data_IF_633206067424
#
_entry.id   IF_633206067424
#
_cell.length_a   1.000
_cell.length_b   1.000
_cell.length_c   1.000
_cell.angle_alpha   90.00
_cell.angle_beta   90.00
_cell.angle_gamma   90.00
#
_symmetry.space_group_name_H-M   'P 1'
#
loop_
_entity.id
_entity.type
_entity.pdbx_description
1 polymer ?
#
# COMPACT_ATOMS: atom_id res chain seq x y z
N UNK A 1 20.17 17.09 -23.14
CA UNK A 1 19.23 16.51 -22.53
C UNK A 1 20.33 15.88 -21.69
N UNK A 2 19.75 15.42 -20.09
CA UNK A 2 20.41 14.94 -19.49
C UNK A 2 20.47 13.27 -19.90
N UNK A 3 21.20 12.47 -19.79
CA UNK A 3 20.82 10.98 -20.01
C UNK A 3 19.58 10.18 -19.77
N UNK A 4 19.70 9.06 -20.52
CA UNK A 4 18.71 8.07 -19.88
C UNK A 4 19.31 7.44 -19.05
N UNK A 5 18.22 7.61 -17.64
CA UNK A 5 18.96 6.96 -16.17
C UNK A 5 18.89 5.62 -16.50
N UNK A 6 19.67 4.49 -16.25
CA UNK A 6 18.95 3.43 -16.12
C UNK A 6 19.54 2.81 -14.52
N UNK A 7 18.87 1.74 -14.14
CA UNK A 7 18.63 1.39 -12.88
C UNK A 7 19.70 0.75 -12.32
N UNK A 8 21.11 1.19 -11.02
CA UNK A 8 21.75 1.43 -10.41
C UNK A 8 21.41 0.63 -9.83
N UNK A 9 20.70 0.57 -8.60
CA UNK A 9 20.67 -0.74 -6.97
C UNK A 9 19.65 -1.57 -7.71
N UNK A 10 19.79 -2.58 -7.15
CA UNK A 10 19.30 -4.09 -7.97
C UNK A 10 18.06 -4.23 -6.49
N UNK A 11 17.43 -5.49 -6.36
CA UNK A 11 16.77 -5.79 -5.56
C UNK A 11 17.62 -6.52 -4.40
N UNK A 12 16.93 -6.62 -3.08
CA UNK A 12 18.19 -6.58 -1.80
C UNK A 12 18.85 -8.00 -1.84
N UNK A 13 18.34 -8.79 -2.75
CA UNK A 13 18.76 -10.28 -2.75
C UNK A 13 20.07 -10.71 -3.31
N UNK A 14 20.15 -9.16 -4.35
CA UNK A 14 21.73 -9.23 -5.46
C UNK A 14 22.50 -7.95 -5.34
N UNK A 15 22.30 -7.64 -3.94
CA UNK A 15 23.12 -6.45 -3.45
C UNK A 15 24.46 -6.87 -2.88
N UNK A 16 25.22 -6.43 -3.01
CA UNK A 16 27.04 -6.98 -2.68
C UNK A 16 26.22 -6.39 -1.03
N UNK A 17 26.99 -7.36 -0.21
CA UNK A 17 27.44 -6.85 1.15
C UNK A 17 28.17 -5.68 1.82
N UNK A 18 27.91 -4.49 1.89
CA UNK A 18 29.05 -3.38 2.01
C UNK A 18 29.53 -3.02 3.26
N UNK A 19 29.07 -4.06 4.25
CA UNK A 19 29.51 -4.49 5.99
C UNK A 19 30.60 -5.48 5.47
N UNK A 20 31.22 -5.49 4.46
CA UNK A 20 32.33 -6.59 4.09
C UNK A 20 33.52 -6.48 3.24
N UNK A 21 32.74 -4.89 2.28
CA UNK A 21 33.44 -5.10 0.84
C UNK A 21 34.14 -3.44 1.16
N UNK A 22 34.81 -3.01 -0.17
CA UNK A 22 35.32 -1.41 0.61
C UNK A 22 34.50 -0.65 -0.95
N UNK A 23 34.58 0.33 -0.83
CA UNK A 23 33.42 1.11 -1.89
C UNK A 23 33.95 0.85 -3.31
N UNK A 24 35.11 0.53 -3.32
CA UNK A 24 35.84 0.19 -5.13
C UNK A 24 35.01 -1.21 -5.08
N UNK A 25 35.14 -2.46 -4.40
CA UNK A 25 34.44 -3.66 -4.36
C UNK A 25 33.21 -3.46 -4.49
N UNK A 26 32.44 -2.86 -3.60
CA UNK A 26 30.73 -3.05 -3.73
C UNK A 26 30.58 -1.99 -5.28
N UNK A 27 31.83 -1.32 -5.82
CA UNK A 27 30.86 -0.65 -7.33
C UNK A 27 32.12 -0.66 -8.32
N UNK A 28 32.72 -1.74 -8.77
CA UNK A 28 33.36 -1.86 -9.30
C UNK A 28 33.24 -1.12 -11.11
N UNK A 29 32.02 -1.25 -11.19
CA UNK A 29 31.49 -0.59 -12.98
C UNK A 29 31.57 0.96 -12.42
N UNK A 30 31.45 1.78 -11.48
CA UNK A 30 31.97 3.27 -11.27
C UNK A 30 33.19 3.35 -11.27
N UNK A 31 34.10 4.42 -12.27
CA UNK A 31 35.25 4.67 -12.49
C UNK A 31 35.58 6.07 -11.73
N UNK A 32 34.48 7.06 -11.17
CA UNK A 32 34.72 8.05 -10.27
C UNK A 32 34.21 7.71 -8.72
N UNK A 33 35.61 8.20 -8.30
CA UNK A 33 35.91 7.27 -6.90
C UNK A 33 34.72 7.64 -5.96
N UNK A 34 34.45 9.37 -6.39
CA UNK A 34 33.46 9.59 -5.34
C UNK A 34 31.94 8.88 -5.64
N UNK A 35 31.72 8.82 -6.84
CA UNK A 35 30.56 8.25 -7.07
C UNK A 35 30.37 6.73 -6.59
N UNK A 36 31.58 6.17 -6.29
CA UNK A 36 31.92 4.56 -5.89
C UNK A 36 31.35 4.87 -3.77
N UNK A 37 32.01 6.15 -3.79
CA UNK A 37 31.66 6.18 -2.09
C UNK A 37 30.18 6.69 -1.75
N UNK A 38 29.51 7.39 -2.63
CA UNK A 38 28.24 7.58 -2.67
C UNK A 38 27.49 6.47 -2.42
N UNK A 39 27.97 5.45 -3.58
CA UNK A 39 26.84 4.61 -3.59
C UNK A 39 27.32 3.41 -2.61
N UNK A 40 28.40 3.24 -1.89
CA UNK A 40 28.57 2.72 -0.59
C UNK A 40 27.71 2.73 0.62
N UNK A 41 27.76 4.11 0.67
CA UNK A 41 26.92 5.13 1.64
C UNK A 41 25.51 4.65 1.41
N UNK A 42 24.91 4.88 0.22
CA UNK A 42 23.87 4.26 -0.08
C UNK A 42 23.23 2.96 0.46
N UNK A 43 23.92 2.25 -0.35
CA UNK A 43 23.78 0.87 -0.05
C UNK A 43 23.92 0.24 1.44
N UNK A 44 25.02 0.64 2.27
CA UNK A 44 24.45 0.81 3.90
C UNK A 44 23.45 1.14 4.42
N UNK A 45 23.15 2.28 3.90
CA UNK A 45 21.87 2.82 4.26
C UNK A 45 20.13 2.09 3.75
N UNK A 46 20.67 1.23 2.84
CA UNK A 46 19.49 0.42 2.22
C UNK A 46 19.46 -1.04 3.02
N UNK A 47 20.62 -1.62 3.01
CA UNK A 47 20.81 -2.79 3.83
C UNK A 47 20.30 -2.32 5.63
N UNK A 48 20.10 -1.24 5.75
CA UNK A 48 19.40 -1.08 7.18
C UNK A 48 17.84 -1.75 7.26
N UNK A 49 17.02 -1.69 5.87
CA UNK A 49 15.86 -2.17 5.77
C UNK A 49 15.56 -3.27 5.65
N UNK A 50 16.86 -4.39 5.86
CA UNK A 50 16.71 -6.30 4.80
C UNK A 50 15.34 -6.78 5.54
N UNK A 51 14.83 -6.05 7.03
CA UNK A 51 13.70 -6.90 7.00
C UNK A 51 12.55 -6.13 6.89
N UNK A 52 12.81 -5.40 5.80
CA UNK A 52 11.28 -5.13 5.26
C UNK A 52 10.76 -4.58 3.73
N UNK A 53 10.98 -5.23 2.94
CA UNK A 53 11.07 -5.94 0.95
C UNK A 53 10.38 -4.54 0.98
N UNK A 54 9.53 -3.97 1.48
CA UNK A 54 8.37 -2.65 1.29
C UNK A 54 9.24 -1.26 1.30
N UNK A 55 9.41 -1.57 2.40
CA UNK A 55 10.32 -0.05 3.35
C UNK A 55 11.64 0.24 2.10
N UNK A 56 12.42 -1.08 1.90
CA UNK A 56 13.65 -1.41 1.00
C UNK A 56 13.53 -0.73 -0.09
N UNK A 57 12.44 -0.94 -1.23
CA UNK A 57 11.83 -0.71 -2.59
C UNK A 57 11.41 0.66 -2.43
N UNK A 58 10.60 1.56 -1.36
CA UNK A 58 10.56 2.84 -1.65
C UNK A 58 11.53 3.42 -1.06
N UNK A 59 12.85 3.07 0.04
CA UNK A 59 13.74 4.21 -0.26
C UNK A 59 14.80 4.50 -0.81
N UNK A 60 14.92 2.98 -1.62
CA UNK A 60 15.59 2.53 -2.70
C UNK A 60 15.42 3.68 -4.08
N UNK A 61 14.41 3.56 -3.88
CA UNK A 61 13.73 4.64 -5.13
C UNK A 61 13.86 5.76 -5.03
N UNK A 62 13.86 6.34 -4.10
CA UNK A 62 14.17 7.80 -3.76
C UNK A 62 15.70 8.28 -3.41
N UNK A 63 16.68 7.66 -2.97
CA UNK A 63 18.06 7.51 -2.78
C UNK A 63 18.89 7.61 -4.20
N UNK A 64 18.14 6.77 -5.06
CA UNK A 64 18.74 6.20 -6.34
C UNK A 64 18.24 7.85 -7.21
N UNK A 65 17.18 7.94 -7.01
CA UNK A 65 16.53 9.26 -7.75
C UNK A 65 17.55 10.44 -7.89
N UNK A 66 18.08 10.44 -6.43
CA UNK A 66 18.93 11.62 -5.95
C UNK A 66 20.34 11.20 -6.39
N UNK A 67 21.03 10.32 -6.44
CA UNK A 67 22.54 9.91 -6.82
C UNK A 67 22.27 10.01 -8.35
N UNK A 68 21.85 9.23 -9.43
CA UNK A 68 21.37 9.87 -10.06
C UNK A 68 21.14 10.98 -10.88
N UNK A 69 20.32 12.14 -10.19
CA UNK A 69 20.28 13.48 -10.72
C UNK A 69 21.70 13.99 -10.16
N UNK A 70 22.24 13.76 -9.37
CA UNK A 70 23.66 14.32 -8.79
C UNK A 70 24.55 13.92 -9.71
N UNK A 71 24.33 12.47 -10.01
CA UNK A 71 25.64 12.23 -10.92
C UNK A 71 25.18 12.95 -12.45
N UNK A 72 24.16 12.81 -13.12
CA UNK A 72 23.72 12.89 -14.74
C UNK A 72 23.58 14.34 -14.71
N UNK A 73 23.00 15.03 -13.94
CA UNK A 73 22.53 16.82 -13.64
C UNK A 73 23.52 17.48 -13.25
N UNK A 74 24.02 17.30 -11.98
CA UNK A 74 24.55 18.29 -11.56
C UNK A 74 26.53 18.19 -11.19
N UNK A 75 26.85 17.10 -11.64
CA UNK A 75 28.13 16.35 -11.80
C UNK A 75 28.76 16.79 -10.35
N UNK A 76 27.72 16.41 -8.97
CA UNK A 76 28.31 16.59 -7.33
C UNK A 76 28.05 14.97 -7.36
N UNK A 77 29.00 14.74 -5.78
CA UNK A 77 28.98 13.80 -4.88
C UNK A 77 28.19 14.12 -3.84
N UNK A 78 27.75 13.27 -2.88
CA UNK A 78 27.27 13.69 -1.67
C UNK A 78 27.44 14.85 -0.59
N UNK A 79 28.84 14.54 -0.17
CA UNK A 79 29.67 15.87 0.51
C UNK A 79 29.31 17.52 -0.23
N UNK A 80 28.92 17.18 -1.79
CA UNK A 80 28.43 18.83 -2.10
C UNK A 80 27.31 19.15 -1.90
N UNK A 81 26.59 18.34 -1.65
CA UNK A 81 25.04 18.63 -1.79
C UNK A 81 24.53 19.66 -0.34
N UNK A 82 24.40 21.15 -0.62
CA UNK A 82 23.53 22.31 -0.13
C UNK A 82 22.03 21.97 -0.31
N UNK A 83 21.36 22.88 0.80
CA UNK A 83 20.51 23.53 0.56
C UNK A 83 19.43 23.56 -0.94
N UNK A 84 20.31 24.32 -1.61
CA UNK A 84 19.86 24.87 -2.65
C UNK A 84 19.43 23.52 -3.63
N UNK A 85 20.89 22.31 -3.52
CA UNK A 85 20.25 21.62 -4.53
C UNK A 85 19.44 20.53 -4.01
N UNK A 86 18.76 20.35 -2.97
CA UNK A 86 17.82 19.68 -2.29
C UNK A 86 16.22 20.57 -2.76
N UNK A 87 16.57 22.14 -3.04
CA UNK A 87 15.56 22.89 -3.54
C UNK A 87 15.46 21.99 -5.34
N UNK A 88 16.55 22.59 -6.01
CA UNK A 88 16.18 22.44 -7.17
C UNK A 88 16.30 20.45 -7.70
N UNK A 89 16.94 19.54 -6.92
CA UNK A 89 16.65 18.33 -7.29
C UNK A 89 14.19 18.17 -6.69
N UNK A 90 13.78 18.58 -5.70
CA UNK A 90 12.40 18.91 -5.28
C UNK A 90 11.70 19.48 -6.76
N UNK A 91 12.58 20.48 -7.67
CA UNK A 91 11.44 20.55 -8.28
C UNK A 91 11.86 19.86 -9.73
N UNK A 92 13.14 19.27 -9.89
CA UNK A 92 13.14 18.19 -10.87
C UNK A 92 12.03 16.88 -10.57
N UNK A 93 12.04 16.39 -8.85
CA UNK A 93 11.02 15.38 -9.03
C UNK A 93 9.81 16.04 -9.66
N UNK A 94 9.01 17.66 -9.42
CA UNK A 94 8.21 17.57 -9.72
C UNK A 94 7.54 17.53 -11.31
N UNK A 95 8.72 18.61 -12.12
CA UNK A 95 8.72 18.43 -13.32
C UNK A 95 9.68 17.40 -13.79
N UNK A 96 10.27 15.79 -14.06
CA UNK A 96 11.43 15.66 -14.58
C UNK A 96 11.65 15.50 -15.95
N UNK A 97 12.85 15.37 -16.74
CA UNK A 97 12.61 15.99 -18.21
C UNK A 97 11.67 14.17 -18.76
N UNK A 98 11.06 14.23 -20.02
CA UNK A 98 10.33 13.37 -20.77
C UNK A 98 11.12 11.90 -20.86
N UNK A 99 12.24 12.26 -20.85
CA UNK A 99 13.09 10.86 -21.13
C UNK A 99 13.59 10.30 -19.32
N UNK A 100 12.89 10.87 -18.29
CA UNK A 100 12.86 10.29 -17.24
C UNK A 100 11.65 9.48 -16.58
N UNK A 101 10.43 9.75 -17.33
CA UNK A 101 9.25 9.72 -17.38
C UNK A 101 8.63 7.98 -17.76
N UNK A 102 8.79 7.13 -17.51
CA UNK A 102 7.86 5.82 -18.32
C UNK A 102 6.13 5.74 -18.36
N UNK A 103 5.95 5.37 -18.97
CA UNK A 103 4.52 5.16 -19.10
C UNK A 103 3.70 3.68 -18.54
N UNK A 104 4.54 2.94 -17.70
CA UNK A 104 4.04 1.72 -17.41
C UNK A 104 5.63 1.29 -16.23
N UNK A 105 5.32 0.32 -15.62
CA UNK A 105 5.73 0.29 -14.30
C UNK A 105 6.79 -1.20 -15.20
N UNK A 106 8.23 -1.26 -14.97
CA UNK A 106 8.66 -2.62 -15.74
C UNK A 106 9.96 -3.03 -14.93
N UNK A 107 10.42 -4.16 -14.95
CA UNK A 107 11.62 -4.45 -14.29
C UNK A 107 12.38 -4.04 -13.97
N UNK A 108 12.98 -3.26 -13.12
CA UNK A 108 14.65 -2.93 -13.03
C UNK A 108 15.66 -3.40 -13.60
N UNK A 109 16.15 -4.32 -13.72
CA UNK A 109 16.96 -5.40 -14.13
C UNK A 109 16.85 -6.41 -15.02
N UNK A 110 16.96 -6.91 -16.03
CA UNK A 110 16.69 -8.03 -17.01
C UNK A 110 18.66 -8.68 -16.40
N UNK A 111 17.85 -10.28 -16.96
CA UNK A 111 18.90 -11.44 -17.86
C UNK A 111 19.08 -11.03 -18.85
N UNK A 112 20.34 -10.96 -19.05
CA UNK A 112 20.85 -11.10 -20.42
C UNK A 112 21.88 -11.81 -20.68
N UNK A 113 22.03 -13.04 -21.31
CA UNK A 113 23.07 -13.92 -21.84
C UNK A 113 23.78 -14.41 -20.43
N UNK A 114 23.27 -14.58 -18.95
CA UNK A 114 22.98 -15.05 -18.18
C UNK A 114 24.38 -13.77 -17.10
N UNK A 115 24.22 -12.90 -17.78
CA UNK A 115 24.41 -11.38 -16.81
C UNK A 115 22.90 -11.04 -16.22
N UNK A 116 23.17 -9.86 -15.12
CA UNK A 116 21.90 -9.36 -14.50
C UNK A 116 22.44 -7.60 -15.18
N UNK A 117 21.79 -7.26 -15.99
CA UNK A 117 21.83 -5.83 -16.44
C UNK A 117 20.99 -4.80 -16.30
N UNK A 118 21.24 -3.60 -15.96
CA UNK A 118 20.08 -2.64 -16.30
C UNK A 118 18.75 -2.55 -17.24
N UNK A 119 17.41 -2.66 -17.12
CA UNK A 119 16.69 -2.67 -18.02
C UNK A 119 16.38 -1.09 -19.11
N UNK A 120 17.09 -0.71 -19.71
CA UNK A 120 17.18 0.38 -20.59
C UNK A 120 15.77 1.04 -20.45
N UNK A 121 14.51 0.36 -20.86
CA UNK A 121 12.93 0.93 -20.69
C UNK A 121 12.45 1.19 -19.17
N UNK A 122 13.67 1.03 -18.25
CA UNK A 122 13.50 1.14 -16.57
C UNK A 122 13.08 2.92 -16.94
N UNK A 123 12.60 3.54 -16.31
CA UNK A 123 12.56 4.85 -15.75
C UNK A 123 12.07 5.25 -13.99
N UNK A 124 13.35 6.14 -13.65
CA UNK A 124 12.82 6.16 -12.24
C UNK A 124 11.78 7.14 -11.86
N UNK A 125 10.75 8.07 -13.18
CA UNK A 125 9.63 8.21 -12.89
C UNK A 125 8.35 7.32 -13.51
N UNK A 126 7.25 7.24 -13.22
CA UNK A 126 6.34 6.22 -14.02
C UNK A 126 4.99 7.47 -13.83
N UNK A 127 4.46 7.93 -15.09
CA UNK A 127 2.86 8.48 -15.01
C UNK A 127 2.14 7.41 -14.19
N UNK A 128 1.26 7.79 -13.04
CA UNK A 128 0.32 7.01 -12.34
C UNK A 128 -0.81 6.74 -13.52
N UNK A 129 -1.31 5.63 -14.17
CA UNK A 129 -2.61 5.08 -14.81
C UNK A 129 -3.56 5.53 -13.59
N UNK A 130 -4.76 6.48 -14.01
CA UNK A 130 -5.89 6.29 -13.64
C UNK A 130 -7.19 5.30 -14.22
N UNK A 131 -6.91 4.14 -13.96
CA UNK A 131 -7.69 3.41 -14.38
C UNK A 131 -9.77 3.63 -14.16
N UNK A 132 -9.82 5.01 -13.40
CA UNK A 132 -11.11 5.29 -13.09
C UNK A 132 -11.50 6.18 -14.59
N UNK A 133 -10.47 6.81 -15.57
CA UNK A 133 -10.75 7.59 -16.25
C UNK A 133 -10.93 7.02 -17.64
N UNK A 134 -10.11 5.78 -17.16
CA UNK A 134 -10.05 4.99 -19.13
C UNK A 134 -8.78 5.66 -19.94
N UNK A 135 -8.37 6.70 -19.39
CA UNK A 135 -6.95 7.44 -20.12
C UNK A 135 -5.60 6.85 -20.41
N UNK A 136 -5.50 6.63 -21.76
CA UNK A 136 -3.92 6.14 -21.64
C UNK A 136 -2.89 7.01 -20.77
N UNK A 137 -2.32 6.52 -20.03
CA UNK A 137 -0.98 7.74 -19.55
C UNK A 137 -0.18 8.24 -20.41
N UNK A 138 0.06 9.50 -20.37
CA UNK A 138 1.00 10.33 -21.45
C UNK A 138 2.26 11.10 -20.44
N UNK A 139 2.81 11.04 -20.73
CA UNK A 139 4.32 11.78 -20.07
C UNK A 139 3.97 13.23 -19.53
N UNK A 140 3.49 14.23 -20.43
CA UNK A 140 2.62 15.19 -20.06
C UNK A 140 1.52 15.16 -18.90
N UNK A 141 0.79 13.92 -18.48
CA UNK A 141 0.28 13.83 -17.49
C UNK A 141 0.58 14.05 -16.10
N UNK A 142 2.50 13.32 -16.01
CA UNK A 142 2.76 13.37 -15.07
C UNK A 142 2.82 14.75 -13.62
N UNK A 143 2.50 14.03 -12.57
CA UNK A 143 2.12 14.84 -11.33
C UNK A 143 2.70 14.53 -10.19
N UNK A 144 2.86 14.78 -9.35
CA UNK A 144 3.41 13.53 -7.64
C UNK A 144 2.09 14.17 -7.00
N UNK A 145 1.95 13.27 -6.01
CA UNK A 145 0.66 13.61 -5.25
C UNK A 145 1.55 14.47 -4.11
N UNK A 146 0.87 15.34 -3.33
CA UNK A 146 1.69 16.11 -2.40
C UNK A 146 2.14 15.14 -1.09
N UNK A 147 1.15 13.53 -1.18
CA UNK A 147 1.63 12.90 -0.22
C UNK A 147 3.28 12.12 -0.92
N UNK A 148 3.37 12.09 -2.08
CA UNK A 148 4.77 11.50 -2.68
C UNK A 148 5.29 12.60 -2.35
N UNK A 149 5.65 13.47 -2.21
CA UNK A 149 6.18 14.83 -2.13
C UNK A 149 6.88 15.19 -0.64
N UNK A 150 5.82 14.72 0.25
CA UNK A 150 6.39 14.72 1.70
C UNK A 150 6.79 13.34 2.00
N UNK A 151 6.50 12.37 1.08
CA UNK A 151 7.33 10.80 1.18
C UNK A 151 8.90 11.22 1.18
N UNK A 152 8.81 11.67 -0.09
CA UNK A 152 10.26 12.13 -0.31
C UNK A 152 11.28 12.84 0.43
N UNK A 153 10.22 13.48 0.83
CA UNK A 153 11.20 14.45 1.95
C UNK A 153 11.67 13.89 3.17
N UNK A 154 10.76 13.09 3.86
CA UNK A 154 10.74 12.43 4.71
C UNK A 154 12.26 11.11 4.81
N UNK A 155 11.75 10.59 3.58
CA UNK A 155 12.92 9.72 3.36
C UNK A 155 14.70 10.12 3.04
N UNK A 156 14.62 11.43 2.24
CA UNK A 156 16.14 12.08 2.23
C UNK A 156 16.63 12.52 3.36
N UNK A 157 15.38 12.90 4.15
CA UNK A 157 16.13 13.46 5.44
C UNK A 157 16.27 12.31 6.59
N UNK A 158 15.92 11.67 6.17
CA UNK A 158 16.38 9.68 6.90
C UNK A 158 17.55 9.86 6.56
N UNK A 159 17.88 9.21 5.27
CA UNK A 159 19.04 9.16 4.49
C UNK A 159 19.99 10.30 5.15
N UNK A 160 19.81 11.79 5.05
CA UNK A 160 21.25 12.21 5.59
C UNK A 160 21.52 12.11 7.11
N UNK A 161 20.85 12.08 7.50
CA UNK A 161 20.40 11.93 8.93
C UNK A 161 21.45 10.39 9.30
N UNK A 162 21.13 9.29 8.71
CA UNK A 162 22.28 8.43 8.30
C UNK A 162 23.44 8.69 8.08
N UNK A 163 23.89 9.63 7.08
CA UNK A 163 25.02 10.07 6.42
C UNK A 163 26.05 10.59 7.58
N UNK A 164 25.21 11.54 8.53
CA UNK A 164 25.41 12.15 9.52
C UNK A 164 26.13 11.73 10.60
N UNK A 165 25.28 10.34 11.25
CA UNK A 165 25.23 9.30 12.07
C UNK A 165 26.70 8.46 11.54
N UNK A 166 26.91 8.08 10.61
CA UNK A 166 28.25 7.43 9.80
C UNK A 166 29.14 8.32 9.72
N UNK A 167 29.51 9.56 10.17
CA UNK A 167 30.33 10.23 10.23
C UNK A 167 30.58 10.88 8.69
N UNK A 168 29.96 10.89 7.84
CA UNK A 168 30.35 11.06 6.39
C UNK A 168 29.87 12.35 6.06
N UNK A 169 29.10 13.07 6.71
CA UNK A 169 28.37 14.58 6.72
C UNK A 169 28.33 15.01 8.09
N UNK A 170 28.51 16.49 7.63
CA UNK A 170 28.31 17.38 9.47
C UNK A 170 26.73 18.14 9.21
N UNK A 171 25.93 17.53 8.31
CA UNK A 171 24.59 18.48 8.29
C UNK A 171 23.83 17.79 7.44
N UNK A 172 22.36 18.12 7.81
CA UNK A 172 21.34 17.41 7.08
C UNK A 172 20.74 18.77 6.36
N UNK A 173 21.27 18.90 4.85
CA UNK A 173 20.30 19.69 3.58
C UNK A 173 19.27 19.72 3.68
N UNK A 174 18.38 18.30 4.05
CA UNK A 174 16.83 18.35 3.63
C UNK A 174 16.21 19.14 4.99
N UNK A 175 16.72 18.82 6.20
CA UNK A 175 15.45 19.27 7.12
C UNK A 175 15.24 20.97 7.21
N UNK A 176 16.08 21.85 6.96
CA UNK A 176 15.39 23.01 6.60
C UNK A 176 14.41 23.24 5.46
N UNK A 177 14.64 22.64 4.36
CA UNK A 177 13.88 22.37 3.51
C UNK A 177 12.64 22.42 3.72
N UNK A 178 12.27 20.79 4.49
CA UNK A 178 11.21 20.31 5.08
C UNK A 178 10.27 20.84 5.65
N UNK A 179 11.11 21.71 6.58
CA UNK A 179 9.86 22.93 7.44
C UNK A 179 9.74 23.81 6.86
N UNK A 180 10.20 24.36 5.70
CA UNK A 180 9.88 26.22 5.10
C UNK A 180 9.36 25.54 3.28
N UNK A 181 8.91 24.21 2.98
CA UNK A 181 9.19 23.99 1.81
C UNK A 181 7.42 24.62 1.46
N UNK A 182 7.97 25.52 0.09
CA UNK A 182 7.13 25.99 -0.92
C UNK A 182 6.79 24.61 -1.56
N UNK A 183 6.83 23.37 -1.55
CA UNK A 183 6.44 22.19 -1.77
C UNK A 183 5.24 21.41 -1.28
N UNK A 184 5.61 21.51 -0.18
CA UNK A 184 4.34 20.69 1.10
C UNK A 184 3.35 21.87 0.90
N UNK A 185 2.39 21.59 -0.08
CA UNK A 185 0.68 22.08 0.45
C UNK A 185 0.35 21.81 1.58
N UNK A 186 -0.31 22.75 2.73
CA UNK A 186 -0.95 21.94 3.65
C UNK A 186 -2.65 22.09 3.17
N UNK A 187 -3.10 21.14 2.38
CA UNK A 187 -4.44 20.92 1.63
C UNK A 187 -5.14 20.91 3.13
N UNK A 188 -5.74 21.53 3.52
CA UNK A 188 -7.01 21.40 4.47
C UNK A 188 -8.24 20.37 4.08
N UNK A 189 -8.28 19.79 2.91
CA UNK A 189 -8.90 18.86 2.38
C UNK A 189 -9.11 18.14 3.75
N UNK A 190 -10.54 17.47 4.57
CA UNK A 190 -10.56 16.17 5.75
C UNK A 190 -10.10 15.28 4.22
N UNK A 191 -9.57 14.26 4.60
CA UNK A 191 -8.93 12.73 3.72
C UNK A 191 -10.21 11.75 3.86
N UNK A 192 -11.19 12.53 2.39
CA UNK A 192 -12.62 11.55 2.69
C UNK A 192 -12.40 10.58 2.58
N UNK A 193 -12.93 9.58 3.29
CA UNK A 193 -12.87 7.91 3.61
C UNK A 193 -13.76 7.50 2.27
N UNK A 194 -12.64 6.51 1.29
CA UNK A 194 -12.78 5.75 0.37
C UNK A 194 -13.70 4.46 0.82
N UNK A 195 -14.56 4.64 0.56
CA UNK A 195 -15.72 3.04 0.73
C UNK A 195 -16.55 2.93 -0.25
N UNK A 196 -17.25 2.11 -0.04
CA UNK A 196 -18.42 1.00 -1.24
C UNK A 196 -19.84 1.30 -0.30
N UNK A 197 -20.81 1.42 -0.77
CA UNK A 197 -22.15 1.92 -0.77
C UNK A 197 -22.72 0.29 -0.15
N UNK A 198 -23.61 0.03 0.75
CA UNK A 198 -24.12 -0.96 0.94
C UNK A 198 -24.79 -1.90 0.07
N UNK A 199 -25.21 -1.43 -1.19
CA UNK A 199 -25.29 -1.40 -2.77
C UNK A 199 -24.85 -2.01 -3.47
N UNK A 200 -23.31 -1.60 -3.68
CA UNK A 200 -22.19 -1.82 -4.28
C UNK A 200 -21.83 -2.83 -3.98
N UNK A 201 -21.75 -2.87 -2.05
CA UNK A 201 -21.10 -4.35 -1.73
C UNK A 201 -22.00 -5.42 -2.40
N UNK A 202 -22.92 -5.41 -1.99
CA UNK A 202 -24.54 -6.71 -2.68
C UNK A 202 -24.28 -6.97 -3.64
N UNK A 203 -23.98 -6.38 -5.17
CA UNK A 203 -23.45 -6.33 -6.32
C UNK A 203 -22.02 -7.13 -6.59
N UNK A 204 -21.05 -6.55 -5.41
CA UNK A 204 -19.84 -7.06 -5.75
C UNK A 204 -20.02 -8.56 -4.94
N UNK A 205 -20.69 -8.94 -4.16
CA UNK A 205 -21.11 -10.27 -3.23
C UNK A 205 -21.55 -11.78 -4.40
N UNK A 206 -22.79 -10.93 -5.24
CA UNK A 206 -23.08 -11.29 -6.04
C UNK A 206 -22.64 -11.97 -6.89
N UNK A 207 -21.81 -10.63 -7.91
CA UNK A 207 -21.10 -11.51 -8.81
C UNK A 207 -20.00 -12.35 -8.84
N UNK A 208 -19.30 -12.56 -6.96
CA UNK A 208 -18.77 -13.55 -6.66
C UNK A 208 -19.34 -14.59 -6.21
N UNK A 209 -20.58 -14.42 -5.72
CA UNK A 209 -21.64 -15.97 -5.50
C UNK A 209 -21.28 -16.31 -6.91
N UNK A 210 -22.12 -15.49 -8.47
CA UNK A 210 -22.29 -16.40 -9.43
C UNK A 210 -20.51 -16.38 -10.44
N UNK A 211 -19.79 -16.19 -9.76
CA UNK A 211 -18.19 -16.64 -10.37
C UNK A 211 -18.30 -18.23 -9.08
N UNK A 212 -18.39 -18.29 -8.27
CA UNK A 212 -18.55 -19.60 -7.59
C UNK A 212 -19.03 -20.33 -8.02
N UNK A 213 -20.29 -20.12 -8.43
CA UNK A 213 -21.72 -21.15 -9.15
C UNK A 213 -20.89 -21.50 -10.29
N UNK A 214 -20.17 -20.61 -10.97
CA UNK A 214 -19.44 -21.14 -12.75
C UNK A 214 -18.56 -21.59 -12.36
N UNK A 215 -17.76 -21.86 -11.09
CA UNK A 215 -16.36 -22.52 -11.26
C UNK A 215 -15.79 -21.91 -9.83
N UNK A 216 -16.24 -22.87 -8.56
CA UNK A 216 -16.53 -23.31 -7.38
C UNK A 216 -14.63 -23.49 -7.17
N UNK A 217 -14.12 -24.14 -7.89
CA UNK A 217 -12.62 -24.45 -7.54
C UNK A 217 -11.80 -23.10 -7.72
N UNK A 218 -12.16 -21.88 -8.66
CA UNK A 218 -11.47 -20.90 -8.50
C UNK A 218 -11.90 -19.89 -7.49
N UNK A 219 -13.02 -20.09 -7.32
CA UNK A 219 -13.77 -18.86 -6.77
C UNK A 219 -14.68 -19.02 -5.46
N UNK A 220 -14.75 -19.86 -5.00
CA UNK A 220 -14.73 -20.11 -3.29
C UNK A 220 -14.27 -19.25 -2.74
N UNK A 221 -12.91 -19.73 -2.79
CA UNK A 221 -11.93 -18.52 -2.06
C UNK A 221 -11.99 -17.28 -2.36
N UNK A 222 -12.27 -17.07 -3.31
CA UNK A 222 -13.14 -15.28 -3.66
C UNK A 222 -14.20 -14.81 -2.59
N UNK A 223 -15.46 -15.57 -2.78
CA UNK A 223 -16.45 -15.51 -1.81
C UNK A 223 -15.36 -15.11 -0.23
N UNK A 224 -14.68 -16.06 0.27
CA UNK A 224 -14.34 -16.18 1.32
C UNK A 224 -13.49 -14.82 1.87
N UNK A 225 -12.49 -14.21 1.19
CA UNK A 225 -11.45 -12.95 1.04
C UNK A 225 -12.10 -11.76 0.78
N UNK A 226 -13.21 -11.94 0.09
CA UNK A 226 -14.49 -10.99 0.57
C UNK A 226 -14.56 -10.63 2.20
N UNK A 227 -15.52 -11.52 2.10
CA UNK A 227 -15.93 -11.79 3.41
C UNK A 227 -14.44 -11.43 4.33
N UNK A 228 -13.09 -11.65 4.55
CA UNK A 228 -12.39 -12.04 5.30
C UNK A 228 -12.03 -10.37 5.24
N UNK A 229 -11.87 -9.27 3.99
CA UNK A 229 -11.27 -8.51 3.67
C UNK A 229 -12.31 -7.02 4.29
N UNK A 230 -13.49 -7.17 4.44
CA UNK A 230 -15.03 -6.56 4.94
C UNK A 230 -15.13 -7.09 6.58
N UNK A 231 -15.40 -7.68 6.61
CA UNK A 231 -15.90 -8.84 8.09
C UNK A 231 -14.80 -8.79 9.23
N UNK A 232 -13.64 -8.60 8.68
CA UNK A 232 -12.59 -8.73 9.74
C UNK A 232 -11.27 -7.32 9.38
N UNK A 233 -11.89 -6.79 8.74
CA UNK A 233 -10.74 -5.41 8.18
C UNK A 233 -9.15 -6.04 7.91
N UNK A 234 -9.19 -6.99 7.37
CA UNK A 234 -7.61 -7.65 7.27
C UNK A 234 -6.87 -6.79 6.11
N UNK A 235 -5.79 -6.47 6.13
CA UNK A 235 -4.78 -5.73 5.24
C UNK A 235 -4.53 -6.93 4.20
N UNK A 236 -4.75 -6.82 2.53
CA UNK A 236 -4.53 -7.88 1.55
C UNK A 236 -3.00 -8.24 1.87
N UNK A 237 -2.36 -7.98 2.71
CA UNK A 237 -0.99 -8.71 3.07
C UNK A 237 -0.97 -9.78 4.26
N UNK A 238 -2.12 -9.41 4.89
CA UNK A 238 -2.65 -10.39 5.53
C UNK A 238 -3.03 -11.67 5.24
N UNK A 239 -3.20 -11.90 4.17
CA UNK A 239 -4.17 -13.14 3.55
C UNK A 239 -3.27 -13.75 2.91
N UNK A 240 -2.22 -13.38 2.82
CA UNK A 240 -0.97 -14.26 1.89
C UNK A 240 0.31 -14.29 3.05
N UNK A 241 0.83 -15.70 2.79
CA UNK A 241 2.07 -16.03 3.05
C UNK A 241 3.05 -15.23 2.88
N UNK A 242 3.95 -14.65 3.17
CA UNK A 242 5.28 -13.85 3.36
C UNK A 242 6.23 -13.97 4.63
N UNK A 243 7.13 -13.41 4.64
CA UNK A 243 8.57 -13.29 5.39
C UNK A 243 8.06 -13.01 6.76
N UNK A 244 6.94 -12.36 7.09
CA UNK A 244 6.70 -12.01 8.74
C UNK A 244 5.66 -13.35 9.29
N UNK A 245 4.56 -14.14 8.34
CA UNK A 245 4.03 -15.06 8.78
C UNK A 245 3.54 -15.48 7.29
N UNK A 246 2.60 -16.84 8.17
CA UNK A 246 1.82 -17.84 6.80
C UNK A 246 0.48 -17.96 7.79
N UNK A 247 -0.45 -17.05 6.77
CA UNK A 247 -1.65 -17.42 8.00
C UNK A 247 -2.33 -18.36 7.61
N UNK A 248 -3.12 -19.12 8.53
CA UNK A 248 -3.36 -20.35 8.89
C UNK A 248 -5.11 -20.41 9.09
N UNK A 249 -5.71 -21.93 9.17
CA UNK A 249 -7.05 -22.08 9.47
C UNK A 249 -7.22 -21.90 10.57
N UNK A 250 -5.68 -22.64 11.49
CA UNK A 250 -5.48 -22.80 12.92
C UNK A 250 -5.59 -21.44 13.70
N UNK A 251 -5.57 -20.07 12.96
CA UNK A 251 -5.16 -19.25 13.47
C UNK A 251 -6.84 -18.70 13.75
N UNK A 252 -8.05 -18.99 13.28
CA UNK A 252 -9.44 -18.99 14.10
C UNK A 252 -8.99 -20.11 15.18
N UNK A 253 -9.48 -19.47 16.36
CA UNK A 253 -9.47 -19.79 17.96
C UNK A 253 -10.64 -19.71 18.62
N UNK A 254 -11.45 -20.36 19.28
CA UNK A 254 -12.64 -20.10 20.26
C UNK A 254 -11.69 -19.91 21.57
N UNK A 255 -12.46 -19.16 22.29
CA UNK A 255 -12.23 -19.15 24.01
C UNK A 255 -12.81 -20.23 24.37
N UNK A 256 -13.07 -19.81 26.05
CA UNK A 256 -14.03 -21.09 27.29
C UNK A 256 -15.35 -20.77 26.77
N UNK A 257 -16.13 -19.73 26.57
CA UNK A 257 -17.18 -19.08 26.22
C UNK A 257 -17.84 -19.39 24.68
N UNK A 258 -16.99 -19.99 23.59
CA UNK A 258 -17.51 -20.19 22.71
C UNK A 258 -17.28 -19.10 21.96
N UNK A 259 -16.44 -17.96 22.24
CA UNK A 259 -16.66 -16.84 21.16
C UNK A 259 -15.35 -17.29 20.29
N UNK A 260 -15.43 -16.86 19.07
CA UNK A 260 -14.78 -16.90 18.04
C UNK A 260 -13.72 -15.69 17.84
N UNK A 261 -12.43 -15.54 17.68
CA UNK A 261 -11.35 -15.10 17.48
C UNK A 261 -10.27 -15.50 16.08
N UNK A 262 -9.47 -14.50 15.39
CA UNK A 262 -8.71 -14.56 14.80
C UNK A 262 -7.47 -13.62 14.74
N UNK A 263 -6.47 -14.44 14.69
CA UNK A 263 -4.85 -14.12 14.98
C UNK A 263 -4.29 -13.67 14.32
N UNK A 264 -4.01 -12.96 14.10
CA UNK A 264 -2.72 -11.99 12.43
C UNK A 264 -1.59 -11.38 13.33
N UNK A 265 -0.87 -11.38 12.66
CA UNK A 265 0.42 -10.55 12.78
C UNK A 265 0.62 -9.53 11.27
N UNK A 266 0.63 -8.54 11.89
CA UNK A 266 0.17 -7.55 11.13
C UNK A 266 1.62 -6.58 10.47
N UNK A 267 1.60 -5.42 10.14
CA UNK A 267 2.42 -4.43 9.57
C UNK A 267 3.61 -4.50 11.35
N UNK A 268 4.80 -4.75 10.65
CA UNK A 268 5.74 -4.24 12.15
C UNK A 268 5.80 -5.33 12.77
N UNK A 269 5.30 -6.84 12.58
CA UNK A 269 5.30 -7.38 13.35
C UNK A 269 4.65 -7.56 14.89
N UNK A 270 3.82 -6.80 14.04
CA UNK A 270 2.37 -6.65 15.87
C UNK A 270 1.63 -7.67 15.49
N UNK A 271 1.09 -8.58 16.49
CA UNK A 271 0.19 -9.32 16.44
C UNK A 271 -1.67 -8.47 17.08
N UNK A 272 -2.46 -9.06 16.42
CA UNK A 272 -3.91 -8.62 17.08
C UNK A 272 -4.58 -9.73 16.85
N UNK A 273 -5.57 -9.82 17.63
CA UNK A 273 -7.06 -10.22 17.38
C UNK A 273 -7.95 -9.88 17.37
N UNK A 274 -8.08 -10.54 16.20
CA UNK A 274 -9.80 -10.09 15.52
C UNK A 274 -10.89 -10.85 16.32
N UNK A 275 -12.17 -9.99 16.40
CA UNK A 275 -13.51 -10.53 16.38
C UNK A 275 -14.00 -11.53 15.79
N UNK A 276 -14.42 -12.85 15.43
CA UNK A 276 -15.11 -13.34 13.93
C UNK A 276 -16.50 -13.16 14.75
N UNK A 277 -17.45 -12.67 13.68
CA UNK A 277 -18.59 -12.48 13.62
C UNK A 277 -19.21 -13.96 13.49
N UNK A 278 -21.03 -14.03 13.68
CA UNK A 278 -21.37 -15.09 13.16
C UNK A 278 -21.35 -15.63 11.75
N UNK A 279 -21.76 -14.19 11.18
CA UNK A 279 -21.32 -14.53 9.27
C UNK A 279 -20.73 -14.16 9.14
N UNK A 280 -19.19 -13.87 9.53
CA UNK A 280 -17.47 -14.65 8.80
C UNK A 280 -17.62 -16.07 9.43
N UNK A 281 -18.37 -16.13 10.59
CA UNK A 281 -18.18 -17.86 10.66
C UNK A 281 -18.72 -19.16 9.98
N UNK A 282 -20.17 -18.47 9.37
CA UNK A 282 -20.79 -19.03 7.89
C UNK A 282 -19.54 -19.25 7.24
N UNK A 283 -19.31 -17.73 7.07
CA UNK A 283 -18.30 -18.09 5.66
C UNK A 283 -17.16 -18.47 5.67
N UNK A 284 -16.47 -18.58 7.04
CA UNK A 284 -15.67 -19.83 6.97
C UNK A 284 -15.90 -21.03 6.84
N UNK A 285 -17.09 -21.76 7.31
CA UNK A 285 -17.72 -23.27 7.44
C UNK A 285 -18.17 -23.59 5.96
N UNK A 286 -18.69 -22.66 4.90
CA UNK A 286 -18.71 -22.62 3.90
C UNK A 286 -17.49 -23.05 3.17
N UNK A 287 -16.19 -21.79 3.23
CA UNK A 287 -14.79 -22.48 2.19
C UNK A 287 -14.59 -23.21 2.62
N UNK A 288 -14.24 -23.92 4.30
CA UNK A 288 -14.13 -25.21 4.77
C UNK A 288 -14.66 -26.22 3.97
N UNK A 289 -15.92 -26.17 3.86
CA UNK A 289 -16.77 -27.34 3.57
C UNK A 289 -16.32 -27.63 1.72
N UNK A 290 -15.92 -26.38 1.39
CA UNK A 290 -15.42 -26.65 -0.07
C UNK A 290 -14.38 -27.49 -0.43
N UNK A 291 -13.37 -27.33 0.60
CA UNK A 291 -11.84 -27.60 0.70
C UNK A 291 -12.19 -29.30 1.04
N UNK A 292 -13.34 -29.46 1.60
CA UNK A 292 -14.21 -30.71 2.09
C UNK A 292 -13.24 -31.18 3.97
N UNK A 293 -13.50 -30.05 4.25
CA UNK A 293 -12.34 -30.46 5.92
C UNK A 293 -13.70 -29.87 6.89
N UNK A 294 -13.28 -30.50 8.06
CA UNK A 294 -14.01 -30.31 9.06
C UNK A 294 -15.09 -28.54 8.99
N UNK A 295 -15.72 -28.67 9.66
CA UNK A 295 -17.16 -27.21 9.63
C UNK A 295 -15.64 -25.75 10.28
N UNK A 296 -15.32 -26.41 11.65
CA UNK A 296 -14.14 -25.64 12.07
C UNK A 296 -12.65 -25.91 12.35
N UNK A 297 -12.30 -25.02 12.42
CA UNK A 297 -10.54 -25.10 12.87
C UNK A 297 -10.57 -26.21 13.87
N UNK A 298 -9.27 -26.53 14.13
CA UNK A 298 -8.67 -26.86 15.30
C UNK A 298 -7.81 -25.74 15.72
N UNK A 299 -7.26 -25.84 17.09
CA UNK A 299 -6.21 -25.09 17.27
C UNK A 299 -4.57 -25.34 16.52
N UNK A 300 -3.74 -24.89 16.00
CA UNK A 300 -2.95 -25.33 15.37
C UNK A 300 -2.77 -26.44 13.66
N UNK A 301 -4.08 -25.95 13.49
CA UNK A 301 -4.65 -26.19 12.27
C UNK A 301 -3.51 -25.59 11.41
N UNK A 302 -2.50 -26.88 10.27
CA UNK A 302 -1.43 -25.70 8.83
C UNK A 302 -2.15 -25.60 8.24
N UNK A 303 -3.51 -26.14 7.78
CA UNK A 303 -4.31 -25.74 6.15
C UNK A 303 -3.77 -24.12 6.11
N UNK A 304 -3.37 -23.74 5.35
CA UNK A 304 -3.46 -22.96 4.60
C UNK A 304 -4.74 -21.37 4.52
N UNK A 305 -4.90 -20.43 4.94
CA UNK A 305 -6.15 -19.17 5.15
C UNK A 305 -6.67 -19.50 4.16
N UNK A 306 -5.87 -19.17 2.87
CA UNK A 306 -5.89 -18.94 1.26
C UNK A 306 -4.87 -19.93 0.75
N UNK A 307 -5.53 -20.84 0.17
CA UNK A 307 -4.77 -21.92 -0.38
C UNK A 307 -4.40 -21.57 -2.25
N UNK A 308 -2.99 -22.02 -2.66
CA UNK A 308 -3.24 -21.91 -4.11
C UNK A 308 -4.54 -22.87 -5.04
N UNK A 309 -5.19 -22.68 -5.98
CA UNK A 309 -6.15 -23.53 -6.96
C UNK A 309 -4.85 -24.53 -8.09
N UNK A 310 -3.62 -24.10 -8.13
CA UNK A 310 -2.93 -24.99 -9.17
C UNK A 310 -1.25 -24.84 -7.85
N UNK A 311 -1.25 -26.24 -7.95
CA UNK A 311 0.25 -26.53 -7.01
C UNK A 311 -0.30 -26.56 -5.76
N UNK A 312 0.40 -27.10 -4.38
CA UNK A 312 0.44 -26.79 -2.86
C UNK A 312 0.59 -25.56 -2.24
N UNK A 313 0.27 -25.20 -0.60
CA UNK A 313 0.18 -24.78 0.36
C UNK A 313 -0.73 -22.93 -0.38
N UNK A 314 -0.14 -22.26 0.67
CA UNK A 314 -0.31 -20.96 0.67
C UNK A 314 -0.48 -19.98 -0.47
N UNK A 315 -1.41 -18.99 -0.64
CA UNK A 315 -0.82 -17.77 -1.60
C UNK A 315 0.08 -17.18 -1.46
N UNK A 316 1.00 -16.86 -1.75
CA UNK A 316 2.39 -15.51 -1.89
C UNK A 316 2.15 -14.15 -2.46
N UNK A 317 0.94 -14.50 -3.22
CA UNK A 317 0.96 -12.84 -4.13
C UNK A 317 -0.06 -12.26 -3.93
N UNK A 318 -0.03 -10.76 -3.07
CA UNK A 318 -0.84 -9.94 -2.95
C UNK A 318 -1.57 -9.43 -4.25
N UNK A 319 -1.30 -9.60 -5.44
CA UNK A 319 -1.60 -9.62 -6.58
C UNK A 319 -2.51 -10.28 -7.35
N UNK A 320 -2.49 -11.80 -7.02
CA UNK A 320 -3.30 -12.14 -7.34
C UNK A 320 -4.31 -12.08 -6.48
N UNK A 321 -4.59 -12.18 -5.20
CA UNK A 321 -5.61 -11.60 -4.41
C UNK A 321 -6.67 -10.40 -4.76
N UNK A 322 -5.38 -8.99 -5.39
CA UNK A 322 -6.12 -7.62 -5.88
C UNK A 322 -7.06 -8.12 -6.87
N UNK A 323 -6.51 -9.58 -8.04
CA UNK A 323 -6.63 -9.41 -9.36
C UNK A 323 -8.07 -10.38 -9.32
N UNK A 324 -8.41 -11.23 -7.88
CA UNK A 324 -9.42 -11.45 -7.75
C UNK A 324 -10.55 -10.65 -7.25
N UNK A 325 -10.29 -9.56 -6.40
CA UNK A 325 -11.17 -8.56 -5.86
C UNK A 325 -11.37 -8.00 -7.02
N UNK A 326 -10.52 -7.30 -7.86
CA UNK A 326 -10.68 -6.87 -9.26
C UNK A 326 -11.84 -6.98 -10.04
N UNK A 327 -11.60 -8.55 -10.37
CA UNK A 327 -12.52 -8.93 -11.06
C UNK A 327 -14.42 -9.00 -10.69
N UNK A 328 -14.33 -9.25 -9.07
CA UNK A 328 -15.42 -8.68 -8.95
C UNK A 328 -16.12 -7.54 -8.96
N UNK A 329 -14.87 -6.21 -8.73
CA UNK A 329 -15.47 -4.98 -8.80
C UNK A 329 -15.91 -4.35 -10.06
N UNK A 330 -15.01 -4.57 -11.13
CA UNK A 330 -15.29 -4.77 -12.51
C UNK A 330 -16.42 -5.45 -13.59
N UNK A 331 -17.02 -6.89 -12.58
CA UNK A 331 -18.44 -7.00 -12.80
C UNK A 331 -19.38 -6.79 -12.41
N UNK A 332 -19.26 -6.12 -10.80
CA UNK A 332 -20.66 -5.23 -10.64
C UNK A 332 -20.56 -3.90 -10.92
N UNK A 333 -19.42 -3.61 -11.16
CA UNK A 333 -19.49 -2.48 -11.78
C UNK A 333 -20.21 -2.32 -13.56
N UNK A 334 -20.17 -3.52 -14.04
CA UNK A 334 -20.29 -3.48 -15.63
C UNK A 334 -22.10 -3.56 -15.34
N UNK A 335 -22.38 -4.66 -14.02
CA UNK A 335 -23.73 -4.99 -13.62
C UNK A 335 -24.77 -3.77 -13.28
N UNK A 336 -23.92 -2.97 -12.67
CA UNK A 336 -24.94 -1.07 -12.33
C UNK A 336 -24.89 -0.42 -13.80
N UNK A 337 -23.86 -0.81 -14.56
CA UNK A 337 -23.84 -0.03 -15.93
C UNK A 337 -25.33 -0.51 -16.58
N UNK A 338 -25.34 -1.75 -16.77
CA UNK A 338 -27.00 -1.97 -17.48
C UNK A 338 -28.06 -2.12 -17.15
N UNK A 339 -27.53 -1.76 -15.15
CA UNK A 339 -29.36 -1.34 -14.20
C UNK A 339 -29.33 -0.26 -14.74
N UNK A 340 -28.73 0.88 -15.27
CA UNK A 340 -28.87 2.06 -15.39
C UNK A 340 -28.21 3.52 -14.40
N UNK A 341 -27.66 2.38 -13.42
CA UNK A 341 -26.87 2.89 -12.19
C UNK A 341 -26.07 3.34 -12.31
N UNK A 342 -25.83 5.24 -12.98
CA UNK A 342 -24.27 5.54 -13.73
C UNK A 342 -23.69 6.22 -12.24
N UNK A 343 -24.19 6.61 -11.34
CA UNK A 343 -23.37 6.95 -10.21
C UNK A 343 -22.95 6.29 -9.67
N UNK A 344 -23.57 5.43 -9.14
CA UNK A 344 -22.67 3.96 -7.92
C UNK A 344 -21.45 3.65 -9.08
N UNK A 345 -21.89 2.81 -10.28
CA UNK A 345 -21.34 2.75 -11.04
C UNK A 345 -19.01 3.14 -11.34
N UNK A 346 -19.52 4.58 -11.25
CA UNK A 346 -18.69 5.34 -11.18
C UNK A 346 -18.07 5.64 -10.55
N UNK A 347 -18.10 5.82 -9.55
CA UNK A 347 -17.82 5.54 -7.95
C UNK A 347 -17.12 3.91 -7.54
N UNK A 348 -17.57 2.86 -8.02
CA UNK A 348 -17.24 1.32 -7.87
C UNK A 348 -15.88 1.01 -8.94
N UNK A 349 -15.84 1.97 -9.84
CA UNK A 349 -15.00 1.84 -10.61
C UNK A 349 -13.51 2.39 -10.26
N UNK A 350 -13.85 3.35 -9.54
CA UNK A 350 -12.70 3.81 -8.70
C UNK A 350 -12.17 2.87 -7.59
N UNK A 351 -12.68 1.83 -6.99
CA UNK A 351 -12.50 0.93 -5.78
C UNK A 351 -11.09 0.15 -5.84
N UNK A 352 -10.61 0.20 -4.54
CA UNK A 352 -9.53 -0.62 -4.06
C UNK A 352 -9.92 -1.85 -3.39
N UNK A 353 -9.07 -2.71 -3.38
CA UNK A 353 -9.41 -3.57 -2.02
C UNK A 353 -9.13 -3.01 -0.87
N UNK A 354 -8.41 -1.94 -1.03
CA UNK A 354 -8.43 -0.80 0.86
C UNK A 354 -9.79 -0.81 1.08
N UNK A 355 -10.70 -0.04 0.05
CA UNK A 355 -12.00 0.54 0.48
C UNK A 355 -13.06 -0.69 1.03
N UNK A 356 -12.83 -2.25 1.21
CA UNK A 356 -13.29 -3.07 1.79
C UNK A 356 -13.37 -2.86 3.27
N UNK A 357 -11.92 -2.63 3.77
CA UNK A 357 -11.44 -2.21 4.67
C UNK A 357 -11.81 -1.15 5.39
N UNK A 358 -11.73 -0.18 4.67
CA UNK A 358 -12.72 1.19 5.39
C UNK A 358 -13.65 0.89 4.86
N UNK A 359 -14.51 0.60 3.94
CA UNK A 359 -16.42 0.09 4.36
C UNK A 359 -16.44 -0.32 5.71
N UNK A 360 -15.65 -1.79 6.16
CA UNK A 360 -15.79 -2.78 7.24
C UNK A 360 -16.37 -1.50 8.48
N UNK A 361 -14.85 -0.66 8.82
CA UNK A 361 -14.31 -0.36 9.83
C UNK A 361 -15.46 0.77 9.47
N UNK A 362 -16.01 1.71 8.75
CA UNK A 362 -17.02 2.80 8.98
C UNK A 362 -17.95 2.07 9.50
N UNK A 363 -18.76 1.24 9.12
CA UNK A 363 -19.80 0.45 9.10
C UNK A 363 -19.84 0.11 10.61
N UNK A 364 -18.77 -0.60 11.11
CA UNK A 364 -19.00 -0.86 12.65
C UNK A 364 -18.73 0.27 13.65
N UNK A 365 -17.92 1.73 12.86
CA UNK A 365 -17.83 2.15 14.20
C UNK A 365 -18.95 3.19 14.62
N UNK A 366 -20.12 2.32 13.68
CA UNK A 366 -21.61 3.38 13.75
C UNK A 366 -22.80 2.78 15.10
N UNK A 367 -21.93 1.24 14.88
CA UNK A 367 -22.87 0.37 15.50
C UNK A 367 -21.87 -0.22 17.34
N UNK A 368 -20.36 -0.56 17.29
CA UNK A 368 -20.21 -0.96 17.66
C UNK A 368 -18.98 0.50 18.68
N UNK A 369 -18.57 -0.07 19.93
CA UNK A 369 -17.89 0.78 20.62
C UNK A 369 -16.24 0.82 19.78
N UNK A 370 -16.06 2.23 19.91
CA UNK A 370 -14.83 2.51 18.62
C UNK A 370 -13.31 2.45 18.89
N UNK A 371 -13.35 1.45 20.52
CA UNK A 371 -12.08 1.16 21.35
C UNK A 371 -12.03 -0.49 20.77
N UNK A 372 -13.02 -1.08 20.47
CA UNK A 372 -12.93 -2.35 19.51
C UNK A 372 -12.97 -2.55 18.65
N UNK A 373 -13.22 -1.36 17.61
CA UNK A 373 -13.15 -1.78 16.39
C UNK A 373 -11.04 -0.97 15.94
N UNK A 374 -10.96 -0.08 16.71
CA UNK A 374 -10.09 0.19 16.66
C UNK A 374 -8.56 -0.87 16.81
N UNK A 375 -9.05 -1.91 18.00
CA UNK A 375 -8.47 -3.17 18.09
C UNK A 375 -8.24 -4.05 17.13
N UNK A 376 -9.72 -4.24 16.99
CA UNK A 376 -9.50 -5.34 15.77
C UNK A 376 -9.27 -4.87 14.69
N UNK A 377 -9.11 -3.83 13.87
CA UNK A 377 -8.60 -2.98 12.92
C UNK A 377 -7.29 -2.92 13.08
N UNK A 378 -6.47 -2.64 14.53
CA UNK A 378 -5.09 -3.14 14.55
C UNK A 378 -4.43 -1.25 14.29
N UNK A 379 -5.20 -0.39 14.65
CA UNK A 379 -4.91 1.06 14.70
C UNK A 379 -3.97 1.37 16.00
N UNK A 380 -2.90 1.94 15.45
CA UNK A 380 -2.16 2.66 16.58
C UNK A 380 -2.64 3.63 17.60
N UNK A 381 -3.19 4.97 17.31
CA UNK A 381 -3.87 5.51 17.79
C UNK A 381 -5.57 5.63 17.56
N UNK A 382 -6.48 6.25 18.35
CA UNK A 382 -8.02 6.49 18.10
C UNK A 382 -8.03 7.48 17.04
N UNK A 383 -7.19 8.91 16.84
CA UNK A 383 -7.31 9.55 15.66
C UNK A 383 -7.03 8.95 14.47
N UNK A 384 -6.59 7.51 14.23
CA UNK A 384 -6.96 6.68 12.92
C UNK A 384 -8.33 6.50 13.07
N UNK A 385 -8.80 5.61 13.94
CA UNK A 385 -10.43 4.97 13.90
C UNK A 385 -11.49 6.32 13.68
N UNK A 386 -10.79 7.33 13.98
CA UNK A 386 -12.09 8.48 14.39
C UNK A 386 -12.18 9.01 13.01
N UNK A 387 -11.06 9.10 11.86
CA UNK A 387 -11.50 9.57 10.05
C UNK A 387 -12.65 8.91 9.90
N UNK A 388 -12.69 7.52 10.15
CA UNK A 388 -13.76 7.06 9.84
C UNK A 388 -14.82 7.27 10.27
N UNK A 389 -15.28 8.26 11.54
CA UNK A 389 -16.51 8.99 12.04
C UNK A 389 -16.92 9.84 11.09
N UNK A 390 -16.64 9.90 10.21
CA UNK A 390 -17.30 11.21 9.03
C UNK A 390 -18.65 11.02 8.89
N UNK A 391 -19.02 11.85 9.63
CA UNK A 391 -21.01 11.74 8.96
C UNK A 391 -20.97 11.82 7.73
N UNK A 392 -21.86 11.18 7.47
CA UNK A 392 -22.26 11.22 5.73
C UNK A 392 -23.14 12.80 5.59
N UNK A 393 -22.41 13.81 4.66
CA UNK A 393 -22.96 15.30 4.53
C UNK A 393 -24.98 15.03 4.90
N UNK A 394 -25.22 13.29 4.37
CA UNK A 394 -27.07 12.72 4.23
C UNK A 394 -26.94 13.08 5.96
N UNK A 395 -26.18 12.33 6.63
CA UNK A 395 -26.77 11.78 8.01
C UNK A 395 -26.86 13.03 8.71
N UNK A 396 -25.78 13.81 9.12
CA UNK A 396 -25.21 15.43 9.57
C UNK A 396 -26.28 16.35 9.32
N UNK A 397 -26.77 16.14 7.95
CA UNK A 397 -27.91 17.10 7.38
C UNK A 397 -29.08 16.49 8.24
N UNK A 398 -29.46 15.42 8.37
CA UNK A 398 -30.30 14.47 8.86
C UNK A 398 -30.17 14.86 10.43
N UNK A 399 -29.58 14.99 10.98
CA UNK A 399 -29.16 15.48 12.17
C UNK A 399 -29.55 16.85 13.11
N UNK A 400 -29.11 17.96 12.17
CA UNK A 400 -29.03 19.06 11.70
C UNK A 400 -30.71 19.51 11.30
N UNK A 401 -31.52 19.42 10.75
CA UNK A 401 -32.54 19.47 9.71
C UNK A 401 -33.60 20.00 11.17
N UNK A 402 -33.68 19.63 12.01
CA UNK A 402 -34.52 19.98 13.26
C UNK A 402 -34.09 20.47 14.19
N UNK A 403 -32.96 20.66 14.41
CA UNK A 403 -32.04 21.99 15.21
C UNK A 403 -33.07 23.44 15.60
N UNK A 404 -33.62 23.23 16.41
CA UNK A 404 -34.63 24.93 17.00
C UNK A 404 -33.59 25.87 17.33
N UNK A 405 -33.57 26.90 16.57
CA UNK A 405 -32.89 28.18 16.13
C UNK A 405 -33.50 29.24 17.71
N UNK A 406 -34.76 29.31 18.02
CA UNK A 406 -35.76 30.05 19.01
C UNK A 406 -35.47 29.66 20.05
N UNK A 407 -35.49 29.82 20.87
CA UNK A 407 -35.75 29.87 22.57
C UNK A 407 -37.35 29.74 22.72
N UNK A 408 -37.85 28.61 23.40
CA UNK A 408 -39.30 28.82 23.43
C UNK A 408 -40.04 30.29 24.37
N UNK A 409 -40.91 31.00 23.97
CA UNK A 409 -41.07 32.06 24.84
C UNK A 409 -41.11 31.55 26.35
N UNK A 410 -40.90 31.75 27.20
CA UNK A 410 -40.89 31.28 28.83
C UNK A 410 -42.35 31.85 29.17
N UNK A 411 -43.22 31.26 28.83
CA UNK A 411 -44.48 31.61 29.53
C UNK A 411 -44.51 32.03 31.19
N UNK A 412 -44.95 33.67 30.91
CA UNK A 412 -44.46 34.24 32.60
C UNK A 412 -46.10 33.93 33.32
#
# INVERSE_FOLDING_TARGET
>A
MPAIPIAIIDNLDNLPDPFRLSPQEVAPHLINEAQQTDYYYVLRYLCSYKGSSATFNAYRREVERLLQWLWATQELSLPDVRREHIEQFMEFCISPPSNWIGLKNVARFKNKHGERVGNSEWRPFVCPSNKASGIKPKVSNYSPSQKAIQSSFAILSSFFNFLIQEEFLSANPVALVRQRSRFIQKVQNRPQVRRISNYQWDEVMRVAEDLAAKDPQQHERTVFILNCLLGMYLRISELVADERATPVMGDFRSDSDRSWWFHVVGKGNKSRVITVSNDMLAALQRYRSWLDLPALPHPGEPTPLIAKVHGHGPVTSTRQIRNLVQMCFDGAHANLVAKGQAEEATELKAATVHWLRHTGISEDVKIRPREHVKEDAGHSSMATTDKYIDSELRERHASAINKKITRPASDE
#
